data_IF_566364458491
#
_entry.id   IF_566364458491
#
_cell.length_a   1.000
_cell.length_b   1.000
_cell.length_c   1.000
_cell.angle_alpha   90.00
_cell.angle_beta   90.00
_cell.angle_gamma   90.00
#
_symmetry.space_group_name_H-M   'P 1'
#
loop_
_entity.id
_entity.type
_entity.pdbx_description
1 polymer ?
#
# COMPACT_ATOMS: atom_id res chain seq x y z
N UNK A 1 -23.93 -69.95 55.56
CA UNK A 1 -23.32 -69.63 53.96
C UNK A 1 -24.59 -69.26 53.05
N UNK A 2 -24.71 -67.68 53.12
CA UNK A 2 -24.57 -67.02 52.14
C UNK A 2 -25.41 -66.99 50.95
N UNK A 3 -26.86 -66.11 51.00
CA UNK A 3 -27.30 -65.45 50.00
C UNK A 3 -27.22 -64.59 49.66
N UNK A 4 -27.19 -64.95 48.37
CA UNK A 4 -26.00 -64.19 47.35
C UNK A 4 -27.04 -63.42 46.30
N UNK A 5 -27.52 -62.34 46.55
CA UNK A 5 -28.50 -61.46 45.51
C UNK A 5 -27.58 -60.42 44.50
N UNK A 6 -27.80 -61.04 42.92
CA UNK A 6 -27.40 -60.43 41.92
C UNK A 6 -28.36 -59.17 41.58
N UNK A 7 -27.28 -57.71 41.87
CA UNK A 7 -27.99 -56.88 41.70
C UNK A 7 -27.34 -56.67 40.11
N UNK A 8 -28.43 -56.62 39.19
CA UNK A 8 -28.20 -56.16 37.59
C UNK A 8 -27.98 -54.66 37.34
N UNK A 9 -27.13 -53.76 36.95
CA UNK A 9 -26.90 -52.44 36.87
C UNK A 9 -27.32 -52.51 35.42
N UNK A 10 -28.15 -51.56 35.01
CA UNK A 10 -28.14 -51.05 33.40
C UNK A 10 -27.52 -49.86 33.23
N UNK A 11 -26.48 -50.43 32.56
CA UNK A 11 -25.76 -48.83 31.85
C UNK A 11 -26.37 -48.89 31.07
N UNK A 12 -27.11 -47.50 31.20
CA UNK A 12 -27.17 -46.18 30.07
C UNK A 12 -26.79 -45.91 29.01
N UNK A 13 -26.33 -46.10 28.31
CA UNK A 13 -25.45 -45.59 27.63
C UNK A 13 -26.22 -44.13 26.33
N UNK A 14 -25.63 -43.14 27.21
CA UNK A 14 -25.97 -41.73 26.42
C UNK A 14 -25.45 -41.06 25.49
N UNK A 15 -25.34 -41.52 24.22
CA UNK A 15 -25.17 -41.29 23.09
C UNK A 15 -25.34 -39.96 22.76
N UNK A 16 -24.39 -38.87 23.62
CA UNK A 16 -23.76 -37.57 23.11
C UNK A 16 -23.62 -37.36 21.63
N UNK A 17 -24.77 -37.28 20.89
CA UNK A 17 -24.47 -36.16 19.25
C UNK A 17 -24.09 -35.18 19.58
N UNK A 18 -22.93 -35.03 19.47
CA UNK A 18 -22.33 -33.41 19.29
C UNK A 18 -22.38 -33.05 17.97
N UNK A 19 -22.94 -32.63 17.72
CA UNK A 19 -22.86 -31.76 16.60
C UNK A 19 -21.70 -30.98 16.88
N UNK A 20 -20.90 -31.18 15.23
CA UNK A 20 -19.75 -30.69 15.14
C UNK A 20 -20.45 -29.26 15.15
N UNK A 21 -19.69 -28.25 15.59
CA UNK A 21 -19.87 -26.84 15.38
C UNK A 21 -18.53 -26.54 14.16
N UNK A 22 -19.13 -27.08 13.23
CA UNK A 22 -17.76 -26.12 12.16
C UNK A 22 -18.12 -24.67 12.33
N UNK A 23 -16.57 -24.61 12.79
CA UNK A 23 -16.94 -22.65 13.13
C UNK A 23 -16.31 -22.39 11.71
N UNK A 24 -18.00 -21.74 10.81
CA UNK A 24 -17.80 -20.57 9.83
C UNK A 24 -16.67 -19.71 9.92
N UNK A 25 -15.72 -20.05 9.10
CA UNK A 25 -14.58 -18.92 9.28
C UNK A 25 -14.93 -17.81 8.86
N UNK A 26 -15.02 -16.55 9.78
CA UNK A 26 -15.42 -15.28 9.50
C UNK A 26 -14.64 -14.82 8.12
N UNK A 27 -15.55 -14.37 7.30
CA UNK A 27 -14.92 -14.20 6.08
C UNK A 27 -14.70 -12.65 6.23
N UNK A 28 -14.63 -12.15 7.44
CA UNK A 28 -13.31 -10.63 7.21
C UNK A 28 -12.28 -11.03 7.67
N UNK A 29 -11.73 -12.18 8.01
CA UNK A 29 -10.38 -12.94 8.36
C UNK A 29 -9.86 -13.50 7.11
N UNK A 30 -8.36 -12.73 7.05
CA UNK A 30 -7.84 -12.97 5.94
C UNK A 30 -6.60 -13.44 6.34
N UNK A 31 -5.87 -14.49 6.54
CA UNK A 31 -4.71 -15.17 6.93
C UNK A 31 -3.20 -15.10 5.71
N UNK A 32 -2.56 -14.05 5.70
CA UNK A 32 -1.64 -13.84 4.68
C UNK A 32 -0.08 -14.28 5.47
N UNK A 33 1.41 -14.32 5.08
CA UNK A 33 2.22 -15.25 5.46
C UNK A 33 2.80 -14.25 7.00
N UNK A 34 2.28 -12.62 6.94
CA UNK A 34 2.78 -12.12 8.12
C UNK A 34 2.07 -11.95 9.50
N UNK A 35 0.30 -12.68 9.28
CA UNK A 35 -0.09 -12.79 10.27
C UNK A 35 -1.76 -12.81 9.81
N UNK A 36 -2.70 -12.84 10.94
CA UNK A 36 -4.42 -12.56 10.62
C UNK A 36 -4.67 -10.62 9.89
N UNK A 37 -5.64 -10.70 9.55
CA UNK A 37 -6.42 -9.34 8.98
C UNK A 37 -7.32 -9.60 9.19
N UNK A 38 -7.78 -8.20 10.15
CA UNK A 38 -9.22 -8.32 10.48
C UNK A 38 -9.96 -6.90 9.12
N UNK A 39 -10.24 -7.76 8.41
CA UNK A 39 -11.32 -6.34 7.54
C UNK A 39 -12.72 -5.61 8.03
N UNK A 40 -13.09 -5.22 7.28
CA UNK A 40 -14.93 -4.46 7.34
C UNK A 40 -15.68 -4.72 6.37
N UNK A 41 -16.78 -5.30 6.67
CA UNK A 41 -18.39 -5.53 5.89
C UNK A 41 -18.51 -4.44 5.64
N UNK A 42 -18.76 -3.97 3.83
CA UNK A 42 -19.40 -2.79 4.16
C UNK A 42 -20.69 -3.16 3.23
N UNK A 43 -21.30 -4.10 3.01
CA UNK A 43 -22.88 -4.16 2.73
C UNK A 43 -22.45 -5.13 1.60
N UNK A 44 -21.97 -4.79 0.17
CA UNK A 44 -21.82 -5.28 -0.94
C UNK A 44 -20.31 -5.84 -1.11
N UNK A 45 -19.80 -5.48 -0.37
CA UNK A 45 -18.05 -5.48 -0.12
C UNK A 45 -17.16 -5.54 0.68
N UNK A 46 -16.65 -6.22 1.18
CA UNK A 46 -14.90 -6.42 2.25
C UNK A 46 -13.95 -5.38 1.59
N UNK A 47 -13.56 -4.90 2.69
CA UNK A 47 -12.10 -3.80 2.45
C UNK A 47 -11.20 -4.05 3.12
N UNK A 48 -10.17 -4.39 3.39
CA UNK A 48 -8.96 -4.04 4.16
C UNK A 48 -8.20 -3.48 3.62
N UNK A 49 -8.13 -2.47 4.57
CA UNK A 49 -7.46 -1.22 4.58
C UNK A 49 -5.96 -0.94 5.28
N UNK A 50 -4.98 -0.37 4.93
CA UNK A 50 -4.07 0.36 5.74
C UNK A 50 -2.96 -0.98 5.42
N UNK A 51 -2.83 -1.92 4.88
CA UNK A 51 -1.81 -2.98 5.21
C UNK A 51 -0.33 -2.74 4.66
N UNK A 52 0.16 -2.84 5.38
CA UNK A 52 1.92 -2.14 5.30
C UNK A 52 2.53 -3.57 4.01
N UNK A 53 2.80 -2.86 3.09
CA UNK A 53 3.78 -3.87 2.27
C UNK A 53 5.20 -3.51 2.26
N UNK A 54 5.80 -2.17 3.07
CA UNK A 54 7.43 -1.70 3.18
C UNK A 54 7.15 -1.00 4.65
N UNK A 55 8.50 -1.88 5.13
CA UNK A 55 8.51 -0.99 6.56
C UNK A 55 8.37 0.91 6.59
N UNK A 56 8.40 1.46 7.43
CA UNK A 56 7.94 2.60 7.52
C UNK A 56 9.28 3.69 6.34
N UNK A 57 8.95 4.33 6.17
CA UNK A 57 10.46 5.04 5.35
C UNK A 57 10.67 6.28 6.16
N UNK A 58 10.34 6.32 7.38
CA UNK A 58 11.05 7.37 8.00
C UNK A 58 12.56 7.43 9.08
N UNK A 59 13.22 8.33 9.50
CA UNK A 59 14.33 8.27 9.92
C UNK A 59 15.39 8.20 8.80
N UNK A 60 16.37 7.26 9.36
CA UNK A 60 17.49 6.42 8.56
C UNK A 60 16.89 6.20 7.35
N UNK A 61 15.48 5.29 7.11
CA UNK A 61 15.34 5.00 5.94
C UNK A 61 14.48 5.90 4.98
N UNK A 62 14.49 7.02 5.45
CA UNK A 62 14.05 8.39 5.05
C UNK A 62 14.90 8.62 3.60
N UNK A 63 14.23 8.73 1.86
CA UNK A 63 15.31 8.79 1.27
C UNK A 63 15.88 7.07 0.62
N UNK A 64 15.75 6.47 1.47
CA UNK A 64 15.95 5.55 0.96
C UNK A 64 15.16 4.49 -0.11
N UNK A 65 15.39 3.47 -0.69
CA UNK A 65 14.59 2.44 -1.07
C UNK A 65 13.80 2.07 -0.13
N UNK A 66 12.70 1.46 -0.60
CA UNK A 66 11.54 0.86 0.22
C UNK A 66 12.02 -0.57 1.10
N UNK A 67 12.10 -0.74 2.04
CA UNK A 67 12.48 -2.24 2.57
C UNK A 67 11.07 -2.86 2.72
N UNK A 68 10.93 -4.62 2.41
CA UNK A 68 9.70 -5.12 2.39
C UNK A 68 9.37 -5.23 4.16
N UNK A 69 8.29 -5.08 4.16
CA UNK A 69 8.12 -5.11 5.47
C UNK A 69 8.21 -6.62 6.13
N UNK A 70 8.46 -6.91 7.27
CA UNK A 70 9.30 -8.32 7.94
C UNK A 70 8.77 -8.52 9.06
N UNK A 71 7.54 -7.51 9.90
CA UNK A 71 7.23 -8.10 11.39
C UNK A 71 5.86 -9.42 10.78
N UNK A 72 5.79 -9.74 12.25
CA UNK A 72 4.59 -11.11 12.14
C UNK A 72 3.62 -10.11 13.23
N UNK A 73 2.18 -10.55 13.09
CA UNK A 73 1.63 -10.00 13.76
C UNK A 73 0.96 -11.54 14.15
N UNK A 74 0.99 -11.30 15.89
CA UNK A 74 0.65 -12.34 16.66
C UNK A 74 -0.99 -12.52 16.81
N UNK A 75 -1.31 -11.22 16.71
CA UNK A 75 -2.91 -10.76 16.96
C UNK A 75 -3.29 -10.46 15.66
N UNK A 76 -4.46 -9.71 15.53
CA UNK A 76 -5.62 -9.39 14.53
C UNK A 76 -4.95 -7.74 13.82
N UNK A 77 -4.28 -8.24 12.72
CA UNK A 77 -4.37 -6.73 12.49
C UNK A 77 -5.46 -5.91 12.19
N UNK A 78 -5.63 -4.74 12.35
CA UNK A 78 -6.77 -4.11 12.12
C UNK A 78 -6.72 -3.53 11.02
N UNK A 79 -7.40 -3.76 9.47
CA UNK A 79 -7.48 -3.39 8.54
C UNK A 79 -8.77 -2.74 8.41
N UNK A 80 -8.91 -2.23 9.14
CA UNK A 80 -10.40 -1.10 8.85
C UNK A 80 -10.46 0.01 8.78
N UNK A 81 -9.16 0.75 9.02
CA UNK A 81 -8.55 2.09 9.10
C UNK A 81 -7.99 2.43 7.57
N UNK A 82 -8.70 3.59 7.30
CA UNK A 82 -9.07 3.82 6.26
C UNK A 82 -7.44 3.97 5.68
N UNK A 83 -6.73 4.37 4.36
CA UNK A 83 -5.41 4.62 4.28
C UNK A 83 -4.66 5.64 4.28
N UNK A 84 -4.17 6.01 4.76
CA UNK A 84 -3.54 7.08 5.49
C UNK A 84 -2.56 8.25 4.14
N UNK A 85 -2.87 9.54 3.66
CA UNK A 85 -2.01 10.07 2.86
C UNK A 85 -0.47 10.23 2.69
N UNK A 86 0.09 9.58 2.08
CA UNK A 86 1.82 10.37 2.47
C UNK A 86 1.97 11.38 2.44
N UNK A 87 2.91 12.14 3.46
CA UNK A 87 3.15 13.49 4.14
C UNK A 87 3.62 14.42 2.62
N UNK A 88 2.15 15.47 2.24
CA UNK A 88 2.46 15.70 1.20
C UNK A 88 2.20 17.65 0.83
N UNK A 89 2.09 18.31 0.38
CA UNK A 89 1.95 20.08 -0.18
C UNK A 89 0.59 19.61 -0.80
N UNK A 90 -0.27 19.70 -0.62
CA UNK A 90 -1.91 19.05 -1.44
C UNK A 90 -1.59 20.55 -1.97
N UNK A 91 -2.22 20.40 -3.67
CA UNK A 91 -2.90 21.50 -4.25
C UNK A 91 -3.93 22.17 -3.79
N UNK A 92 -5.01 20.71 -3.77
CA UNK A 92 -6.46 21.04 -3.69
C UNK A 92 -6.92 21.33 -2.52
N UNK A 93 -5.50 21.51 -1.33
CA UNK A 93 -6.08 22.41 0.35
C UNK A 93 -6.26 23.25 -0.11
N UNK A 94 -7.35 23.96 0.28
CA UNK A 94 -7.91 25.43 0.37
C UNK A 94 -7.42 26.41 1.43
N UNK A 95 -6.63 25.20 2.47
CA UNK A 95 -6.01 26.33 3.48
C UNK A 95 -5.02 27.02 3.18
N UNK A 96 -4.39 28.15 3.99
CA UNK A 96 -3.26 28.49 3.70
C UNK A 96 -1.94 27.19 4.36
N UNK A 97 -2.09 26.27 5.16
CA UNK A 97 -1.27 25.48 4.81
C UNK A 97 -2.09 24.11 4.61
N UNK A 98 -0.87 23.67 3.12
CA UNK A 98 -1.47 22.88 2.54
C UNK A 98 -0.64 21.55 2.81
N UNK A 99 -0.05 21.67 3.94
CA UNK A 99 0.48 20.14 4.20
C UNK A 99 -0.47 19.42 5.38
N UNK A 100 -0.75 17.94 4.64
CA UNK A 100 -1.50 16.92 5.37
C UNK A 100 -1.21 15.52 4.89
N UNK A 101 -1.29 14.62 5.65
CA UNK A 101 -1.21 12.73 5.49
C UNK A 101 0.21 12.73 6.31
N UNK A 102 1.07 11.94 6.52
CA UNK A 102 1.90 10.85 7.48
C UNK A 102 2.86 10.77 6.73
N UNK A 103 4.73 10.70 7.11
CA UNK A 103 5.58 9.92 6.33
C UNK A 103 5.34 8.36 6.24
N UNK A 104 4.65 8.03 7.62
CA UNK A 104 4.68 6.51 7.87
C UNK A 104 3.17 6.00 6.68
N UNK A 105 3.45 5.79 5.65
CA UNK A 105 2.36 6.10 4.28
C UNK A 105 2.36 4.30 3.50
N UNK A 106 3.06 4.22 3.78
CA UNK A 106 3.76 2.83 2.92
C UNK A 106 2.62 1.37 2.89
N UNK A 107 1.22 1.32 2.31
CA UNK A 107 0.49 0.26 2.66
C UNK A 107 -0.65 0.31 1.19
N UNK A 108 -1.08 -0.19 1.55
CA UNK A 108 -2.21 -0.84 -0.09
C UNK A 108 -3.40 -1.40 0.85
N UNK A 109 -4.75 -1.34 0.30
CA UNK A 109 -5.97 -1.48 0.15
C UNK A 109 -6.57 -2.09 -0.57
N UNK A 110 -7.66 -3.16 -0.12
CA UNK A 110 -7.68 -4.28 -0.78
C UNK A 110 -9.63 -4.18 -0.43
N UNK A 111 -10.11 -4.33 -1.84
CA UNK A 111 -11.69 -4.07 -1.88
C UNK A 111 -12.14 -5.29 -2.78
N UNK A 112 -12.87 -6.04 -2.41
CA UNK A 112 -13.62 -7.44 -2.35
C UNK A 112 -15.07 -7.04 -2.99
N UNK A 113 -15.67 -7.77 -3.90
CA UNK A 113 -16.86 -7.86 -3.89
C UNK A 113 -17.11 -8.91 -3.07
N UNK A 114 -18.86 -8.32 -2.40
CA UNK A 114 -19.46 -9.70 -1.66
C UNK A 114 -19.91 -11.02 -2.32
N UNK A 115 -19.07 -11.84 -2.66
CA UNK A 115 -19.52 -13.44 -3.15
C UNK A 115 -19.63 -14.42 -2.80
N UNK A 116 -20.25 -15.69 -3.27
CA UNK A 116 -19.95 -17.06 -2.82
C UNK A 116 -18.78 -17.27 -2.62
N UNK A 117 -18.58 -17.57 -1.17
CA UNK A 117 -16.95 -18.22 -1.06
C UNK A 117 -16.25 -19.05 -1.98
N UNK A 118 -14.91 -19.23 -2.15
CA UNK A 118 -14.18 -19.66 -3.25
C UNK A 118 -14.28 -18.61 -4.58
N UNK A 119 -14.90 -17.89 -4.57
CA UNK A 119 -15.02 -17.05 -5.92
C UNK A 119 -13.76 -15.85 -6.32
N UNK A 120 -13.20 -16.18 -7.44
CA UNK A 120 -11.79 -15.72 -7.54
C UNK A 120 -12.60 -14.47 -8.67
N UNK A 121 -11.47 -13.70 -8.44
CA UNK A 121 -11.39 -12.10 -8.99
C UNK A 121 -10.07 -11.89 -10.43
N UNK A 122 -10.26 -10.94 -11.15
CA UNK A 122 -9.25 -10.28 -12.09
C UNK A 122 -9.06 -9.33 -10.90
N UNK A 123 -7.79 -9.13 -11.15
CA UNK A 123 -6.91 -7.82 -10.14
C UNK A 123 -6.99 -6.64 -10.93
N UNK A 124 -7.21 -5.53 -10.69
CA UNK A 124 -7.32 -4.11 -11.09
C UNK A 124 -5.90 -3.30 -9.74
N UNK A 125 -5.20 -2.79 -9.95
CA UNK A 125 -4.40 -2.53 -8.95
C UNK A 125 -3.79 -0.42 -9.44
N UNK A 126 -4.88 0.17 -8.58
CA UNK A 126 -4.59 1.40 -9.22
C UNK A 126 -3.36 2.49 -8.60
N UNK A 127 -2.72 3.39 -8.97
CA UNK A 127 -1.66 3.62 -9.16
C UNK A 127 -2.07 5.18 -9.12
N UNK A 128 -2.50 6.13 -8.07
CA UNK A 128 -3.37 7.50 -7.93
C UNK A 128 -2.19 8.38 -8.62
N UNK A 129 -2.79 9.35 -9.30
CA UNK A 129 -2.06 10.74 -9.54
C UNK A 129 -1.97 11.93 -8.59
N UNK A 130 -1.39 12.79 -8.93
CA UNK A 130 -1.65 13.90 -8.01
C UNK A 130 0.25 14.22 -8.39
N UNK A 131 0.80 14.35 -10.15
CA UNK A 131 1.57 15.78 -10.27
C UNK A 131 3.04 14.82 -9.47
N UNK A 132 3.22 13.35 -9.13
CA UNK A 132 3.68 13.07 -7.71
C UNK A 132 4.54 13.94 -6.72
N UNK A 133 3.68 14.70 -6.67
CA UNK A 133 3.23 16.00 -5.27
C UNK A 133 2.79 15.37 -4.26
N UNK A 134 1.39 15.14 -4.63
CA UNK A 134 0.18 14.82 -3.77
C UNK A 134 -0.78 13.79 -4.02
N UNK A 135 -1.95 13.45 -3.54
CA UNK A 135 -2.93 12.55 -4.18
C UNK A 135 -2.62 11.19 -2.67
N UNK A 136 -3.50 10.42 -3.29
CA UNK A 136 -4.06 9.49 -2.15
C UNK A 136 -4.91 8.03 -2.92
N UNK A 137 -4.97 7.21 -2.48
CA UNK A 137 -5.72 6.05 -3.19
C UNK A 137 -7.26 6.59 -2.52
N UNK A 138 -7.18 7.19 -1.28
CA UNK A 138 -8.60 7.82 -1.23
C UNK A 138 -9.60 8.50 -1.56
N UNK A 139 -8.72 9.21 -2.65
CA UNK A 139 -9.15 10.38 -3.73
C UNK A 139 -10.11 9.53 -4.50
N UNK A 140 -9.78 8.12 -4.65
CA UNK A 140 -10.41 7.65 -6.02
C UNK A 140 -11.38 6.32 -5.63
N UNK A 141 -12.90 7.17 -5.44
CA UNK A 141 -14.08 6.21 -4.68
C UNK A 141 -14.13 4.44 -5.48
N UNK A 142 -13.97 3.92 -4.72
CA UNK A 142 -14.51 1.89 -5.13
C UNK A 142 -16.03 1.84 -5.33
N UNK A 143 -16.87 2.65 -4.79
CA UNK A 143 -18.37 2.33 -4.68
C UNK A 143 -18.91 1.76 -5.99
N UNK A 144 -18.31 2.11 -7.22
CA UNK A 144 -18.85 1.98 -8.55
C UNK A 144 -18.22 0.68 -9.10
N UNK A 145 -16.94 0.62 -8.47
CA UNK A 145 -16.31 -0.63 -8.68
C UNK A 145 -16.96 -1.82 -8.32
N UNK A 146 -16.91 -1.61 -6.80
CA UNK A 146 -17.29 -3.04 -6.53
C UNK A 146 -18.97 -3.17 -6.30
N UNK A 147 -19.85 -1.68 -6.82
CA UNK A 147 -21.42 -2.34 -6.94
C UNK A 147 -20.84 -3.23 -8.35
N UNK A 148 -20.12 -3.06 -9.25
CA UNK A 148 -20.32 -4.02 -10.28
C UNK A 148 -20.18 -5.22 -10.04
N UNK A 149 -18.95 -5.58 -9.30
CA UNK A 149 -18.52 -6.60 -8.45
C UNK A 149 -18.01 -7.67 -9.35
N UNK A 150 -17.80 -7.37 -10.34
CA UNK A 150 -16.46 -8.36 -11.45
C UNK A 150 -14.55 -8.33 -11.27
N UNK A 151 -14.12 -7.88 -10.42
CA UNK A 151 -13.05 -7.36 -10.22
C UNK A 151 -12.54 -7.11 -8.48
N UNK A 152 -11.48 -7.56 -8.14
CA UNK A 152 -10.59 -6.77 -7.07
C UNK A 152 -9.84 -5.55 -7.16
N UNK A 153 -10.42 -4.17 -6.47
CA UNK A 153 -9.56 -3.64 -6.80
C UNK A 153 -8.34 -2.98 -5.44
N UNK A 154 -6.91 -2.85 -5.69
CA UNK A 154 -5.82 -2.98 -5.15
C UNK A 154 -5.65 -1.33 -5.50
N UNK A 155 -5.63 -0.76 -4.52
CA UNK A 155 -5.00 0.63 -4.31
C UNK A 155 -3.76 0.84 -3.18
N UNK A 156 -2.88 1.45 -3.92
CA UNK A 156 -1.28 1.43 -3.64
C UNK A 156 -0.59 2.92 -3.30
N UNK A 157 -0.47 3.24 -1.84
CA UNK A 157 0.09 4.66 -1.48
C UNK A 157 1.56 4.78 -1.70
N UNK A 158 2.33 5.05 -1.97
CA UNK A 158 3.84 5.75 -2.44
C UNK A 158 4.45 6.97 -2.07
N UNK A 159 5.25 7.53 -1.80
CA UNK A 159 5.64 8.58 -1.55
C UNK A 159 6.21 9.48 -2.59
N UNK A 160 6.12 10.62 -2.45
CA UNK A 160 5.25 11.83 -2.51
C UNK A 160 6.56 13.11 -2.59
N UNK A 161 6.17 14.07 -3.67
CA UNK A 161 6.99 15.37 -3.01
C UNK A 161 8.51 14.89 -3.04
N UNK A 162 9.53 15.99 -2.37
CA UNK A 162 10.67 15.68 -2.02
C UNK A 162 10.99 14.26 -1.46
N UNK A 163 10.27 13.83 -0.50
CA UNK A 163 10.40 12.23 0.34
C UNK A 163 9.90 11.24 -0.52
N UNK A 164 9.56 11.49 -1.90
CA UNK A 164 9.38 10.37 -2.68
C UNK A 164 10.31 10.45 -3.67
N UNK A 165 10.50 11.42 -4.63
CA UNK A 165 11.27 12.16 -5.67
C UNK A 165 12.76 13.07 -5.59
N UNK A 166 13.81 13.51 -4.26
CA UNK A 166 14.13 14.13 -4.52
C UNK A 166 15.76 13.44 -4.72
N UNK A 167 16.54 14.00 -5.62
CA UNK A 167 17.85 12.73 -6.36
C UNK A 167 18.96 14.28 -6.32
N UNK A 168 20.14 13.86 -6.33
CA UNK A 168 21.29 14.72 -6.24
C UNK A 168 22.12 13.96 -7.82
N UNK A 169 21.09 12.96 -8.53
CA UNK A 169 21.53 12.56 -9.58
C UNK A 169 23.05 11.38 -9.74
N UNK A 170 23.20 11.26 -8.28
CA UNK A 170 24.20 10.07 -8.22
C UNK A 170 24.11 8.83 -7.14
N UNK A 171 25.04 8.03 -6.63
CA UNK A 171 24.39 6.87 -6.19
C UNK A 171 23.87 7.55 -4.91
N UNK A 172 24.19 8.62 -4.00
CA UNK A 172 24.37 8.98 -3.07
C UNK A 172 22.98 9.37 -2.16
N UNK A 173 22.23 9.68 -3.51
CA UNK A 173 20.38 10.26 -3.23
C UNK A 173 20.15 9.75 -4.79
N UNK A 174 19.76 8.49 -5.41
CA UNK A 174 19.44 8.59 -6.70
C UNK A 174 18.17 8.51 -7.10
N UNK A 175 17.07 8.90 -6.10
CA UNK A 175 15.74 9.38 -6.12
C UNK A 175 14.53 8.13 -6.23
N UNK A 176 13.77 8.77 -7.30
CA UNK A 176 12.52 7.70 -7.76
C UNK A 176 12.25 6.57 -6.53
N UNK A 177 12.52 7.06 -5.13
CA UNK A 177 11.30 6.27 -4.07
C UNK A 177 10.39 6.04 -4.14
N UNK A 178 9.29 7.07 -4.87
CA UNK A 178 7.89 7.18 -4.68
C UNK A 178 7.85 5.94 -5.57
N UNK A 179 8.90 5.35 -6.93
CA UNK A 179 8.92 4.34 -8.03
C UNK A 179 8.95 3.14 -7.25
N UNK A 180 9.73 2.87 -6.94
CA UNK A 180 10.57 2.20 -5.91
C UNK A 180 9.07 1.35 -5.06
N UNK A 181 8.51 2.35 -4.42
CA UNK A 181 7.79 2.10 -3.03
C UNK A 181 6.34 1.48 -4.26
N UNK A 182 6.09 1.68 -5.17
CA UNK A 182 4.64 1.32 -6.29
C UNK A 182 5.58 -0.06 -6.70
N UNK A 183 6.58 -0.30 -6.71
CA UNK A 183 7.33 -1.32 -7.80
C UNK A 183 6.99 -2.43 -6.32
N UNK A 184 7.57 -2.26 -5.39
CA UNK A 184 7.55 -3.17 -4.02
C UNK A 184 6.21 -3.48 -4.06
N UNK A 185 5.30 -2.74 -4.07
CA UNK A 185 3.60 -3.06 -3.40
C UNK A 185 3.08 -4.06 -4.93
N UNK A 186 3.66 -3.85 -5.80
CA UNK A 186 3.01 -4.53 -7.16
C UNK A 186 3.51 -6.46 -6.61
N UNK A 187 5.12 -5.77 -5.99
CA UNK A 187 5.60 -7.54 -5.88
C UNK A 187 4.49 -8.12 -4.42
N UNK A 188 4.61 -7.89 -3.61
CA UNK A 188 3.78 -7.58 -2.35
C UNK A 188 2.17 -8.24 -2.71
N UNK A 189 1.72 -7.48 -3.85
CA UNK A 189 0.47 -7.98 -4.42
C UNK A 189 0.52 -9.15 -4.82
N UNK A 190 1.24 -9.39 -5.94
CA UNK A 190 1.71 -11.02 -6.75
C UNK A 190 1.51 -11.84 -6.17
N UNK A 191 2.51 -11.57 -4.61
CA UNK A 191 2.55 -12.87 -3.64
C UNK A 191 1.59 -13.20 -2.44
N UNK A 192 0.83 -11.97 -2.07
CA UNK A 192 -0.47 -12.42 -1.61
C UNK A 192 -1.99 -12.06 -1.85
N UNK A 193 -1.67 -11.58 -3.43
CA UNK A 193 -3.49 -11.32 -3.73
C UNK A 193 -4.33 -12.50 -3.74
N UNK A 194 -3.72 -13.75 -3.82
CA UNK A 194 -4.79 -14.99 -3.64
C UNK A 194 -5.18 -15.55 -2.12
N UNK A 195 -4.76 -14.44 -1.29
CA UNK A 195 -5.53 -14.93 0.41
C UNK A 195 -6.62 -14.48 0.15
N UNK A 196 -6.85 -13.50 -0.89
CA UNK A 196 -7.82 -12.46 -0.66
C UNK A 196 -8.60 -12.50 -1.77
N UNK A 197 -8.67 -14.10 -2.62
CA UNK A 197 -9.60 -14.27 -3.73
C UNK A 197 -8.74 -13.34 -5.02
N UNK A 198 -7.97 -12.95 -4.68
CA UNK A 198 -7.51 -12.12 -6.25
C UNK A 198 -6.79 -13.20 -7.19
N UNK A 199 -6.99 -13.24 -8.38
CA UNK A 199 -5.91 -13.88 -9.57
C UNK A 199 -4.90 -13.27 -9.32
N UNK A 200 -3.57 -13.91 -9.35
CA UNK A 200 -2.14 -13.33 -9.20
C UNK A 200 -1.57 -13.71 -10.96
N UNK A 201 -2.33 -13.91 -11.51
CA UNK A 201 -1.56 -14.25 -13.04
C UNK A 201 -2.75 -12.89 -14.17
N UNK A 202 -3.88 -12.71 -13.48
CA UNK A 202 -4.73 -11.65 -13.95
C UNK A 202 -4.80 -10.41 -13.41
N UNK A 203 -3.42 -9.95 -12.52
CA UNK A 203 -3.47 -8.55 -12.84
C UNK A 203 -3.52 -7.36 -13.57
N UNK A 204 -4.07 -6.20 -13.46
CA UNK A 204 -3.76 -5.33 -14.78
C UNK A 204 -3.47 -3.83 -13.56
N UNK A 205 -2.62 -2.61 -14.21
CA UNK A 205 -2.10 -1.94 -13.47
C UNK A 205 -2.86 -0.77 -13.97
N UNK A 206 -3.49 0.25 -13.73
CA UNK A 206 -3.99 1.00 -13.85
C UNK A 206 -3.22 2.85 -13.24
N UNK A 207 -3.80 3.78 -13.60
CA UNK A 207 -3.52 4.85 -13.61
C UNK A 207 -3.92 6.24 -13.74
N UNK A 208 -4.12 7.01 -13.07
CA UNK A 208 -4.46 8.47 -13.77
C UNK A 208 -3.49 9.57 -13.93
N UNK A 209 -3.19 10.67 -14.66
CA UNK A 209 -2.08 11.48 -14.84
C UNK A 209 -1.01 10.77 -14.42
N UNK A 210 0.08 11.61 -12.77
CA UNK A 210 0.90 10.73 -12.55
C UNK A 210 0.98 9.50 -11.99
N UNK A 211 -0.10 9.02 -12.04
CA UNK A 211 -0.87 7.52 -12.08
C UNK A 211 -0.17 6.98 -13.00
N UNK A 212 -1.15 7.62 -14.01
CA UNK A 212 -0.96 6.71 -15.32
C UNK A 212 0.53 6.95 -15.81
N UNK A 213 1.60 7.64 -15.57
CA UNK A 213 3.29 7.80 -16.13
C UNK A 213 3.52 7.05 -15.34
N UNK A 214 3.44 7.04 -14.03
CA UNK A 214 3.76 5.94 -13.12
C UNK A 214 3.43 4.42 -14.01
N UNK A 215 2.05 4.20 -14.02
CA UNK A 215 1.57 2.65 -14.73
C UNK A 215 2.57 2.48 -16.06
N UNK A 216 2.95 3.58 -16.67
CA UNK A 216 3.90 3.13 -17.92
C UNK A 216 5.01 2.95 -17.83
N UNK A 217 5.74 3.96 -16.90
CA UNK A 217 6.89 3.73 -15.89
C UNK A 217 7.14 1.98 -15.60
N UNK A 218 6.19 1.71 -14.36
CA UNK A 218 6.10 0.33 -14.41
C UNK A 218 6.24 -0.88 -15.30
N UNK A 219 5.93 -0.43 -16.43
CA UNK A 219 5.39 -1.53 -17.59
C UNK A 219 6.94 -1.30 -18.42
N UNK A 220 7.46 -0.31 -18.45
CA UNK A 220 8.98 -0.56 -19.21
C UNK A 220 10.37 -1.39 -18.44
N UNK A 221 9.92 -1.70 -17.37
CA UNK A 221 10.73 -2.66 -16.67
C UNK A 221 10.07 -3.90 -17.41
N UNK A 222 11.81 -4.71 -17.76
CA UNK A 222 11.91 -5.75 -18.61
C UNK A 222 10.87 -6.93 -17.84
N UNK A 223 11.22 -7.07 -16.57
CA UNK A 223 10.20 -8.16 -15.76
C UNK A 223 8.51 -7.90 -15.52
N UNK A 224 8.43 -6.47 -16.09
CA UNK A 224 6.95 -6.51 -15.89
C UNK A 224 5.54 -7.26 -15.92
N UNK A 225 5.94 -8.33 -17.06
CA UNK A 225 5.47 -9.44 -16.97
C UNK A 225 4.74 -10.61 -16.09
N UNK A 226 5.95 -9.79 -15.30
CA UNK A 226 6.26 -11.56 -13.77
C UNK A 226 5.18 -10.85 -12.76
N UNK A 227 4.96 -9.49 -12.76
CA UNK A 227 3.66 -8.64 -11.79
C UNK A 227 2.67 -8.73 -12.24
N UNK A 228 2.50 -8.26 -13.22
CA UNK A 228 1.06 -8.02 -14.22
C UNK A 228 0.88 -8.50 -15.55
N UNK A 229 -0.08 -8.83 -15.83
CA UNK A 229 -0.78 -9.02 -17.33
C UNK A 229 -0.86 -7.95 -18.63
N UNK A 230 -1.24 -6.88 -17.95
CA UNK A 230 -1.45 -5.42 -18.21
C UNK A 230 -1.09 -3.95 -17.73
N UNK A 231 -1.23 -3.18 -18.60
CA UNK A 231 -0.98 -2.17 -17.96
C UNK A 231 -2.17 -1.26 -18.52
N UNK A 232 -2.63 -0.15 -18.07
CA UNK A 232 -3.61 0.89 -18.74
C UNK A 232 -3.23 2.61 -18.11
N UNK A 233 -2.60 3.75 -18.84
CA UNK A 233 -2.37 4.77 -18.72
C UNK A 233 -3.14 5.92 -18.70
N UNK A 234 -3.70 6.23 -18.07
CA UNK A 234 -5.17 7.46 -18.46
C UNK A 234 -4.91 8.86 -18.13
N UNK A 235 -4.54 9.45 -19.31
CA UNK A 235 -4.16 10.96 -19.55
C UNK A 235 -2.58 11.39 -18.76
N UNK A 236 -1.86 10.18 -18.87
CA UNK A 236 -0.23 10.29 -18.35
C UNK A 236 0.21 9.15 -18.49
N UNK A 237 1.65 9.24 -19.61
CA UNK A 237 2.62 8.44 -19.51
C UNK A 237 4.26 8.91 -19.99
N UNK A 238 4.98 8.03 -19.92
CA UNK A 238 6.44 8.14 -19.76
C UNK A 238 6.80 8.89 -20.28
N UNK A 239 6.80 9.83 -21.16
CA UNK A 239 6.91 10.83 -22.31
C UNK A 239 6.77 11.99 -21.87
N UNK A 240 5.75 12.33 -21.18
CA UNK A 240 5.31 13.38 -21.09
C UNK A 240 6.40 14.49 -20.34
N UNK A 241 6.23 15.42 -20.78
CA UNK A 241 7.35 16.38 -20.19
C UNK A 241 7.45 16.71 -19.08
N UNK A 242 6.27 16.64 -18.09
CA UNK A 242 6.29 16.88 -16.52
C UNK A 242 6.80 15.70 -15.83
N UNK A 243 7.34 14.20 -16.13
CA UNK A 243 7.24 13.21 -15.59
C UNK A 243 8.77 12.79 -15.62
N UNK A 244 10.21 12.73 -16.41
CA UNK A 244 11.37 12.67 -16.44
C UNK A 244 11.80 14.23 -16.39
N UNK A 245 13.19 14.52 -15.20
CA UNK A 245 12.74 15.73 -15.05
C UNK A 245 14.73 15.29 -15.03
N UNK A 246 15.31 16.45 -15.73
CA UNK A 246 16.36 16.49 -15.77
C UNK A 246 17.26 17.65 -14.91
N UNK A 247 16.36 18.57 -13.84
CA UNK A 247 17.06 19.13 -12.98
C UNK A 247 16.74 19.02 -11.91
N UNK A 248 16.85 17.58 -11.56
CA UNK A 248 16.80 17.17 -10.13
C UNK A 248 17.72 16.98 -9.16
N UNK A 249 18.87 17.04 -9.62
CA UNK A 249 20.41 17.77 -8.62
C UNK A 249 19.91 18.92 -8.00
N UNK A 250 19.84 19.96 -9.28
CA UNK A 250 19.67 21.56 -8.82
C UNK A 250 18.86 21.85 -7.88
N UNK A 251 17.09 21.37 -7.92
CA UNK A 251 16.31 21.51 -7.12
C UNK A 251 16.11 20.52 -5.87
N UNK A 252 17.09 19.83 -5.80
CA UNK A 252 17.55 18.86 -4.14
C UNK A 252 18.33 19.73 -3.38
N UNK A 253 19.24 20.77 -3.94
CA UNK A 253 20.35 21.44 -3.45
C UNK A 253 19.74 22.51 -2.90
N UNK A 254 19.16 23.33 -3.81
CA UNK A 254 17.90 24.81 -3.23
C UNK A 254 16.90 23.86 -2.43
N UNK A 255 16.27 22.82 -2.08
CA UNK A 255 15.28 22.42 -1.23
C UNK A 255 16.33 22.17 0.09
N UNK A 256 18.14 21.92 0.21
CA UNK A 256 18.58 21.80 1.19
C UNK A 256 19.01 23.61 1.49
N UNK A 257 19.24 24.21 0.68
CA UNK A 257 18.98 25.82 1.54
C UNK A 257 17.72 26.34 1.99
N UNK A 258 16.45 25.69 1.16
CA UNK A 258 15.61 26.66 2.26
C UNK A 258 15.25 25.96 3.65
N UNK A 259 15.49 24.70 3.85
CA UNK A 259 15.83 23.70 5.09
C UNK A 259 17.00 24.07 6.11
N UNK A 260 17.83 24.90 5.57
CA UNK A 260 18.77 25.10 6.31
C UNK A 260 20.02 23.90 5.98
N UNK A 261 20.32 23.24 4.98
CA UNK A 261 21.33 22.10 4.98
C UNK A 261 22.02 22.39 3.57
N UNK A 262 22.16 24.05 3.09
CA UNK A 262 22.81 24.30 1.92
C UNK A 262 24.00 24.79 1.88
N UNK A 263 25.09 24.14 3.23
CA UNK A 263 26.11 24.59 3.25
C UNK A 263 27.43 23.74 2.60
N UNK A 264 26.69 22.69 2.13
CA UNK A 264 27.39 21.70 1.25
C UNK A 264 27.01 21.52 0.00
N UNK A 265 28.11 20.89 -1.16
CA UNK A 265 28.03 20.46 -2.41
C UNK A 265 27.69 19.03 -2.32
N UNK A 266 28.25 18.15 -1.51
CA UNK A 266 28.38 16.75 -1.54
C UNK A 266 26.91 16.22 -1.03
N UNK A 267 26.47 15.27 -1.87
CA UNK A 267 25.08 14.41 -2.19
C UNK A 267 25.11 13.94 -0.34
N UNK A 268 26.00 13.23 -0.23
CA UNK A 268 25.80 12.56 1.17
C UNK A 268 25.67 12.94 2.55
N UNK A 269 26.63 14.21 2.55
CA UNK A 269 26.10 15.36 3.62
C UNK A 269 24.74 16.57 3.41
N UNK A 270 24.64 16.39 2.02
CA UNK A 270 22.65 16.97 1.80
C UNK A 270 22.16 15.85 2.46
N UNK A 271 22.43 14.43 2.14
CA UNK A 271 20.97 13.49 2.52
C UNK A 271 21.27 13.27 3.85
N UNK A 272 22.18 13.12 4.33
CA UNK A 272 22.00 13.35 5.82
C UNK A 272 21.82 14.30 6.75
N UNK A 273 21.80 15.69 6.34
CA UNK A 273 21.35 16.98 6.85
C UNK A 273 19.28 17.05 6.41
N UNK A 274 19.04 16.49 5.56
CA UNK A 274 18.09 16.22 5.06
C UNK A 274 16.99 15.52 5.89
N UNK A 275 17.84 14.24 6.73
CA UNK A 275 17.45 13.38 7.21
C UNK A 275 16.91 13.32 8.83
N UNK A 276 17.55 14.53 9.08
CA UNK A 276 18.17 15.61 10.32
C UNK A 276 16.37 16.64 10.54
N UNK A 277 15.85 16.43 9.89
CA UNK A 277 14.85 17.87 9.63
C UNK A 277 13.96 16.82 9.65
N UNK A 278 12.64 17.96 10.58
CA UNK A 278 11.40 17.35 10.42
C UNK A 278 11.02 16.80 8.67
N UNK A 279 9.91 15.54 8.39
CA UNK A 279 9.66 15.53 7.19
C UNK A 279 8.14 16.59 6.73
N UNK A 280 8.14 17.35 7.91
CA UNK A 280 6.87 18.28 7.55
C UNK A 280 8.04 19.63 7.25
N UNK A 281 8.81 19.99 7.89
CA UNK A 281 9.63 21.08 7.14
C UNK A 281 10.10 20.87 5.58
N UNK A 282 10.29 19.39 5.39
CA UNK A 282 10.96 19.30 3.98
C UNK A 282 9.95 19.71 2.93
N UNK A 283 8.74 18.94 3.34
CA UNK A 283 7.21 19.21 2.46
C UNK A 283 6.97 20.30 2.16
N UNK A 284 6.71 21.13 3.62
CA UNK A 284 6.54 22.68 3.62
C UNK A 284 7.21 23.57 2.87
N UNK A 285 8.69 23.26 2.71
CA UNK A 285 9.68 23.97 1.58
C UNK A 285 8.99 23.83 0.07
N UNK A 286 8.07 23.24 0.09
CA UNK A 286 7.54 23.02 -1.85
C UNK A 286 6.85 24.24 -1.82
N UNK A 287 6.63 25.50 -1.17
CA UNK A 287 6.04 26.50 -1.17
C UNK A 287 6.91 27.73 -1.59
N UNK A 288 7.98 27.14 -1.38
CA UNK A 288 9.22 28.36 -1.41
C UNK A 288 9.77 27.84 -3.28
N UNK A 289 9.65 26.69 -4.08
CA UNK A 289 9.68 26.56 -5.10
C UNK A 289 9.21 27.39 -6.10
#
# INVERSE_FOLDING_TARGET
MYTLKLLCLTLLWIAASGSEVVLQADPLVVEIPNGKIQGRDNGQYYSYESIPYAEPPTGALRFEAPQQYSHHWTGLFNATRPPVACLQWNQFETKDNKLMGNEDCLTVSIYKPKKPSGSRFPVVVLLHGGAFMFGGGSVYGQDYIMREGQLLLVKISYRVGPLGFASTGDRDLPGNNGLKDQRLALQWIKKNIAHFGGMPDNIVVIGHSAGGASTHLQLLHEDFGQLAKGAISVSGNALDPWVIHKSGRRRTFELGRIVGCGQTNVSAELKDCLKSKPASEIVSAVRSF
#
